data_IF_692418218788
#
_entry.id   IF_692418218788
#
_cell.length_a   1.000
_cell.length_b   1.000
_cell.length_c   1.000
_cell.angle_alpha   90.00
_cell.angle_beta   90.00
_cell.angle_gamma   90.00
#
_symmetry.space_group_name_H-M   'P 1'
#
loop_
_entity.id
_entity.type
_entity.pdbx_description
1 polymer ?
#
# COMPACT_ATOMS: atom_id res chain seq x y z
N UNK A 1 7.45 -12.66 -17.20
CA UNK A 1 7.28 -13.00 -15.47
C UNK A 1 6.16 -13.09 -15.61
N UNK A 2 5.23 -14.90 -14.92
CA UNK A 2 4.12 -14.87 -14.87
C UNK A 2 4.10 -14.51 -13.44
N UNK A 3 2.82 -13.44 -13.18
CA UNK A 3 2.35 -13.23 -11.29
C UNK A 3 1.52 -13.62 -11.20
N UNK A 4 1.70 -14.93 -10.26
CA UNK A 4 0.92 -15.68 -10.05
C UNK A 4 0.55 -16.20 -8.46
N UNK A 5 1.01 -15.16 -7.52
CA UNK A 5 1.10 -14.96 -6.01
C UNK A 5 -0.38 -14.68 -5.95
N UNK A 6 -0.94 -13.52 -6.57
CA UNK A 6 -2.18 -12.62 -6.51
C UNK A 6 -2.76 -13.27 -7.68
N UNK A 7 -4.13 -13.42 -7.55
CA UNK A 7 -5.08 -13.94 -8.38
C UNK A 7 -6.02 -12.52 -8.85
N UNK A 8 -5.39 -11.52 -9.98
CA UNK A 8 -5.95 -10.23 -10.23
C UNK A 8 -6.23 -10.60 -12.03
N UNK A 9 -6.90 -9.72 -12.23
CA UNK A 9 -7.49 -9.40 -13.96
C UNK A 9 -6.94 -8.65 -14.16
N UNK A 10 -6.58 -8.86 -15.73
CA UNK A 10 -5.55 -8.01 -16.43
C UNK A 10 -6.36 -6.57 -16.17
N UNK A 11 -7.42 -5.56 -15.78
CA UNK A 11 -8.24 -4.61 -15.73
C UNK A 11 -7.72 -4.16 -14.33
N UNK A 12 -7.67 -5.13 -13.25
CA UNK A 12 -7.09 -5.03 -11.85
C UNK A 12 -5.95 -4.80 -11.64
N UNK A 13 -5.21 -5.25 -12.49
CA UNK A 13 -3.48 -5.04 -12.85
C UNK A 13 -3.53 -3.23 -13.66
N UNK A 14 -4.39 -2.74 -14.70
CA UNK A 14 -3.89 -1.42 -15.07
C UNK A 14 -4.52 -0.40 -14.02
N UNK A 15 -5.43 -0.85 -13.25
CA UNK A 15 -5.94 -0.24 -12.34
C UNK A 15 -4.46 0.47 -10.92
N UNK A 16 -3.55 -0.49 -10.62
CA UNK A 16 -2.66 -0.27 -9.58
C UNK A 16 -1.47 0.70 -10.25
N UNK A 17 -1.42 1.47 -8.88
CA UNK A 17 -0.45 2.92 -9.13
C UNK A 17 1.35 1.76 -9.22
N UNK A 18 1.95 2.43 -9.53
CA UNK A 18 3.35 1.96 -9.81
C UNK A 18 3.95 1.13 -8.61
N UNK A 19 3.91 1.52 -7.36
CA UNK A 19 4.04 1.35 -6.41
C UNK A 19 3.36 -0.08 -5.39
N UNK A 20 2.15 -0.02 -6.03
CA UNK A 20 1.78 -1.38 -5.70
C UNK A 20 2.09 -2.69 -6.53
N UNK A 21 2.27 -2.42 -8.09
CA UNK A 21 3.06 -3.10 -8.87
C UNK A 21 4.10 -3.53 -8.49
N UNK A 22 4.87 -2.56 -8.22
CA UNK A 22 6.44 -3.36 -7.84
C UNK A 22 6.55 -3.91 -6.61
N UNK A 23 5.61 -3.45 -5.32
CA UNK A 23 5.27 -4.64 -4.41
C UNK A 23 4.90 -6.45 -4.42
N UNK A 24 3.67 -5.71 -5.89
CA UNK A 24 3.09 -7.50 -6.03
C UNK A 24 4.68 -8.21 -6.97
N UNK A 25 5.10 -7.37 -7.89
CA UNK A 25 6.56 -7.66 -8.47
C UNK A 25 7.80 -8.32 -7.45
N UNK A 26 7.90 -7.56 -6.33
CA UNK A 26 8.34 -8.01 -5.58
C UNK A 26 8.29 -9.34 -4.62
N UNK A 27 7.11 -9.31 -4.45
CA UNK A 27 6.55 -10.84 -3.19
C UNK A 27 6.84 -11.64 -4.35
N UNK A 28 6.08 -11.38 -5.71
CA UNK A 28 6.31 -12.77 -6.95
C UNK A 28 7.89 -13.40 -7.12
N UNK A 29 8.44 -12.14 -6.67
CA UNK A 29 10.19 -12.46 -7.20
C UNK A 29 10.78 -13.40 -5.63
N UNK A 30 10.00 -13.33 -4.56
CA UNK A 30 10.53 -13.96 -3.09
C UNK A 30 10.08 -15.29 -3.26
N UNK A 31 8.41 -15.02 -4.00
CA UNK A 31 8.11 -16.86 -3.82
C UNK A 31 8.66 -17.69 -4.71
N UNK A 32 9.63 -16.73 -6.28
CA UNK A 32 9.81 -18.01 -7.13
C UNK A 32 11.13 -18.10 -6.53
N UNK A 33 12.33 -17.27 -6.28
CA UNK A 33 13.38 -17.69 -5.12
C UNK A 33 13.11 -19.21 -4.30
N UNK A 34 12.05 -19.16 -3.70
CA UNK A 34 11.64 -19.97 -2.30
C UNK A 34 11.19 -21.48 -3.09
N UNK A 35 10.70 -21.53 -4.14
CA UNK A 35 10.29 -22.19 -5.35
C UNK A 35 12.01 -23.17 -5.77
N UNK A 36 12.91 -22.12 -6.14
CA UNK A 36 13.77 -22.76 -6.44
C UNK A 36 14.75 -23.14 -5.48
N UNK A 37 14.73 -22.72 -4.34
CA UNK A 37 15.28 -23.44 -2.91
C UNK A 37 14.80 -24.81 -2.32
N UNK A 38 13.19 -24.91 -3.06
CA UNK A 38 12.80 -26.19 -2.42
C UNK A 38 13.38 -27.01 -3.58
N UNK A 39 13.39 -26.82 -4.76
CA UNK A 39 13.53 -27.91 -6.02
C UNK A 39 15.50 -28.26 -5.42
N UNK A 40 16.01 -27.06 -5.45
CA UNK A 40 17.42 -27.44 -4.97
C UNK A 40 17.66 -28.72 -3.40
N UNK A 41 16.76 -28.41 -2.72
CA UNK A 41 16.50 -29.07 -1.43
C UNK A 41 16.35 -30.52 -1.78
N UNK A 42 14.92 -30.57 -2.32
CA UNK A 42 14.46 -31.84 -2.91
C UNK A 42 15.55 -32.58 -3.55
N UNK A 43 16.01 -32.36 -4.05
CA UNK A 43 17.31 -32.81 -4.96
C UNK A 43 18.82 -32.80 -4.25
N UNK A 44 18.81 -32.56 -3.59
CA UNK A 44 19.86 -33.07 -2.58
C UNK A 44 19.71 -33.67 -1.42
N UNK A 45 18.29 -33.68 -1.11
CA UNK A 45 17.65 -34.56 0.24
C UNK A 45 17.74 -36.01 -0.66
N UNK A 46 17.21 -36.13 -1.79
CA UNK A 46 16.87 -37.50 -2.84
C UNK A 46 17.79 -38.01 -2.82
N UNK A 47 19.58 -36.95 -3.63
CA UNK A 47 20.72 -37.57 -3.90
C UNK A 47 21.23 -38.56 -2.70
N UNK A 48 20.97 -37.56 -0.99
CA UNK A 48 21.50 -38.23 0.18
C UNK A 48 20.62 -39.46 0.58
N UNK A 49 19.17 -39.54 -0.31
CA UNK A 49 19.11 -40.78 -0.04
C UNK A 49 19.27 -42.30 -0.79
N UNK A 50 19.88 -41.43 -2.11
CA UNK A 50 20.23 -42.90 -3.25
C UNK A 50 21.44 -42.95 -2.76
N UNK A 51 22.32 -41.94 -2.45
CA UNK A 51 23.98 -42.69 -1.79
C UNK A 51 23.50 -43.55 -1.06
N UNK A 52 22.68 -43.33 0.41
CA UNK A 52 22.70 -44.44 1.49
C UNK A 52 21.91 -45.65 0.90
N UNK A 53 21.60 -45.72 -0.04
CA UNK A 53 20.81 -47.04 -0.67
C UNK A 53 19.63 -47.19 0.32
N UNK A 54 18.54 -45.84 0.46
CA UNK A 54 17.70 -45.87 1.13
C UNK A 54 16.76 -45.10 0.24
N UNK A 55 17.01 -45.23 -1.23
CA UNK A 55 15.62 -44.73 -2.20
C UNK A 55 14.98 -45.40 -3.19
N UNK A 56 13.89 -45.82 -3.48
CA UNK A 56 13.10 -45.41 -3.01
C UNK A 56 12.47 -45.76 -1.41
N UNK A 57 12.31 -44.60 -0.82
CA UNK A 57 11.75 -44.77 0.61
C UNK A 57 10.50 -44.26 1.15
N UNK A 58 9.74 -44.98 2.12
CA UNK A 58 9.04 -44.08 2.97
C UNK A 58 9.74 -42.90 3.70
N UNK A 59 10.18 -42.83 3.93
CA UNK A 59 10.85 -41.93 4.34
C UNK A 59 11.21 -40.54 3.50
N UNK A 60 11.64 -40.92 2.05
CA UNK A 60 11.26 -39.57 1.20
C UNK A 60 10.28 -39.28 1.17
N UNK A 61 9.28 -39.79 1.07
CA UNK A 61 7.80 -39.07 0.93
C UNK A 61 7.58 -38.09 2.37
N UNK A 62 8.01 -38.86 4.00
CA UNK A 62 7.83 -37.63 4.91
C UNK A 62 8.85 -36.22 4.71
N UNK A 63 9.81 -36.55 3.94
CA UNK A 63 10.94 -35.61 3.69
C UNK A 63 10.08 -34.05 2.61
N UNK A 64 10.01 -34.97 1.45
CA UNK A 64 9.64 -34.42 0.42
C UNK A 64 8.01 -33.51 1.16
N UNK A 65 7.13 -34.00 1.45
CA UNK A 65 5.92 -33.64 2.45
C UNK A 65 6.35 -32.30 3.48
N UNK A 66 7.23 -32.63 4.03
CA UNK A 66 7.92 -31.33 5.12
C UNK A 66 8.34 -30.23 4.69
N UNK A 67 9.19 -30.41 3.41
CA UNK A 67 9.81 -29.51 2.69
C UNK A 67 8.46 -28.62 2.10
N UNK A 68 7.66 -29.28 1.40
CA UNK A 68 6.30 -29.07 0.17
C UNK A 68 5.54 -28.02 1.28
N UNK A 69 5.02 -28.39 2.28
CA UNK A 69 4.55 -27.58 3.68
C UNK A 69 5.33 -26.41 4.02
N UNK A 70 6.63 -26.81 4.58
CA UNK A 70 7.26 -25.36 4.85
C UNK A 70 7.05 -24.38 3.41
N UNK A 71 7.23 -24.79 2.28
CA UNK A 71 7.54 -24.08 1.04
C UNK A 71 5.82 -23.19 1.39
N UNK A 72 4.60 -23.72 1.60
CA UNK A 72 3.41 -23.87 1.18
C UNK A 72 3.38 -22.48 2.59
N UNK A 73 3.59 -22.65 3.83
CA UNK A 73 3.75 -21.57 4.83
C UNK A 73 4.59 -20.25 4.55
N UNK A 74 5.45 -20.54 3.58
CA UNK A 74 6.64 -19.75 3.72
C UNK A 74 6.05 -18.61 2.00
N UNK A 75 5.59 -19.39 1.29
CA UNK A 75 4.62 -18.33 0.32
C UNK A 75 3.37 -17.24 1.01
N UNK A 76 2.75 -18.70 1.86
CA UNK A 76 1.39 -17.38 2.34
C UNK A 76 1.64 -16.33 3.33
N UNK A 77 3.04 -16.88 3.41
CA UNK A 77 3.65 -15.70 4.65
C UNK A 77 3.87 -14.22 3.85
N UNK A 78 4.03 -14.15 2.58
CA UNK A 78 4.76 -13.22 1.56
C UNK A 78 3.37 -12.77 1.49
N UNK A 79 2.45 -13.52 0.75
CA UNK A 79 1.06 -13.79 0.19
C UNK A 79 0.48 -12.48 0.97
N UNK A 80 0.13 -13.03 2.60
CA UNK A 80 -0.65 -12.20 3.63
C UNK A 80 0.15 -10.76 3.48
N UNK A 81 1.52 -10.84 3.87
CA UNK A 81 2.64 -9.84 3.74
C UNK A 81 2.20 -8.20 2.81
N UNK A 82 1.53 -9.45 1.66
CA UNK A 82 1.40 -8.27 0.06
C UNK A 82 -0.11 -7.95 0.38
N UNK A 83 -0.95 -8.52 0.83
CA UNK A 83 -2.27 -8.19 0.80
C UNK A 83 -2.55 -7.85 1.79
N UNK A 84 -2.32 -7.46 2.75
CA UNK A 84 -1.22 -6.18 4.07
C UNK A 84 -1.40 -4.95 3.23
N UNK A 85 -0.14 -5.10 2.90
CA UNK A 85 0.03 -3.67 2.32
C UNK A 85 -0.83 -3.05 1.16
N UNK A 86 -1.77 -4.01 -0.10
CA UNK A 86 -2.39 -3.92 -0.78
C UNK A 86 -3.90 -2.81 0.07
N UNK A 87 -4.35 -3.85 0.62
CA UNK A 87 -5.23 -3.22 2.00
C UNK A 87 -4.82 -1.99 2.17
N UNK A 88 -4.07 -2.17 3.50
CA UNK A 88 -4.09 -1.01 4.77
C UNK A 88 -2.86 0.22 4.31
N UNK A 89 -1.48 -0.34 3.85
CA UNK A 89 -0.41 1.05 3.41
C UNK A 89 -1.05 1.65 2.17
N UNK A 90 -1.55 0.84 1.41
CA UNK A 90 -1.77 1.49 -0.36
C UNK A 90 -3.42 2.06 -0.56
N UNK A 91 -3.83 2.30 0.46
CA UNK A 91 -5.17 2.70 0.92
C UNK A 91 -5.18 4.10 1.72
N UNK A 92 -4.10 3.92 2.44
CA UNK A 92 -3.63 5.55 3.33
C UNK A 92 -2.85 6.32 2.58
N UNK A 93 -2.62 5.38 1.16
CA UNK A 93 -2.09 7.25 0.07
C UNK A 93 -3.20 7.70 -0.80
N UNK A 94 -4.64 7.00 -0.39
CA UNK A 94 -6.17 7.84 -0.90
C UNK A 94 -6.43 7.74 0.56
N UNK A 95 -6.33 7.72 1.71
CA UNK A 95 -6.61 7.96 3.06
C UNK A 95 -5.89 9.50 3.43
N UNK A 96 -4.67 9.73 2.38
CA UNK A 96 -4.52 11.09 2.78
C UNK A 96 -5.21 12.01 1.39
N UNK A 97 -5.98 12.05 1.64
CA UNK A 97 -7.31 12.89 0.81
C UNK A 97 -9.11 12.33 1.44
N UNK A 98 -9.09 13.17 2.63
CA UNK A 98 -10.17 13.55 3.57
C UNK A 98 -9.86 12.73 4.67
N UNK A 99 -9.86 13.38 5.76
CA UNK A 99 -10.26 12.94 7.09
C UNK A 99 -11.77 13.17 7.04
N UNK A 100 -12.45 12.27 7.59
CA UNK A 100 -14.29 12.03 7.15
C UNK A 100 -14.77 13.45 7.28
N UNK A 101 -15.00 14.39 6.18
CA UNK A 101 -15.63 15.60 6.25
C UNK A 101 -14.99 16.70 6.14
N UNK A 102 -13.51 16.40 5.23
CA UNK A 102 -13.10 17.49 4.87
C UNK A 102 -12.48 18.04 4.00
N UNK A 103 -12.90 18.50 2.83
CA UNK A 103 -13.25 18.77 1.32
C UNK A 103 -11.89 18.77 0.99
N UNK A 104 -10.67 19.18 1.19
CA UNK A 104 -9.45 19.29 1.04
C UNK A 104 -8.59 18.50 1.38
N UNK A 105 -7.66 18.19 0.23
CA UNK A 105 -6.12 17.59 0.64
C UNK A 105 -5.60 17.44 2.57
N UNK A 106 -5.52 17.03 3.24
CA UNK A 106 -4.87 16.60 4.37
C UNK A 106 -3.35 15.72 4.62
N UNK A 107 -2.42 16.87 4.34
CA UNK A 107 -0.89 16.25 4.45
C UNK A 107 0.07 17.10 5.26
N UNK A 108 0.31 16.34 6.62
CA UNK A 108 0.64 17.13 7.81
C UNK A 108 2.10 16.82 7.50
N UNK A 109 2.81 16.01 6.50
CA UNK A 109 4.22 16.45 6.57
C UNK A 109 4.79 17.56 5.34
N UNK A 110 3.48 18.34 5.54
CA UNK A 110 3.67 19.30 4.57
C UNK A 110 4.35 20.74 5.57
N UNK A 111 4.66 21.89 4.91
CA UNK A 111 5.22 23.13 5.84
C UNK A 111 3.25 23.66 6.00
N UNK A 112 3.21 24.83 7.29
CA UNK A 112 1.76 25.42 7.49
C UNK A 112 1.47 26.32 5.67
N UNK A 113 3.03 27.24 5.51
CA UNK A 113 2.63 27.61 4.22
C UNK A 113 1.67 26.64 3.32
N UNK A 114 3.02 25.15 2.81
CA UNK A 114 1.72 24.34 1.92
C UNK A 114 0.79 24.26 2.24
N UNK A 115 0.21 23.84 3.44
CA UNK A 115 -1.21 23.48 3.98
C UNK A 115 -2.15 25.02 3.70
N UNK A 116 -1.58 25.86 3.68
CA UNK A 116 -2.75 27.64 3.64
C UNK A 116 -2.66 27.58 2.05
N UNK A 117 -1.65 26.99 1.10
CA UNK A 117 -1.60 26.96 -0.77
C UNK A 117 -2.81 25.94 -0.59
N UNK A 118 -2.52 24.78 0.18
CA UNK A 118 -3.69 23.95 -0.49
C UNK A 118 -5.54 24.45 -0.24
N UNK A 119 -5.58 24.71 1.57
CA UNK A 119 -6.44 25.16 1.71
C UNK A 119 -7.09 26.33 0.90
N UNK A 120 -6.31 27.43 0.89
CA UNK A 120 -6.80 28.66 -0.28
C UNK A 120 -7.04 28.37 -1.29
N UNK A 121 -6.23 27.32 -2.65
CA UNK A 121 -7.13 26.91 -3.57
C UNK A 121 -8.02 26.23 -3.66
N UNK A 122 -8.34 25.08 -2.64
CA UNK A 122 -9.94 24.69 -2.56
C UNK A 122 -11.29 26.01 -2.43
N UNK A 123 -10.71 26.87 -1.60
CA UNK A 123 -11.92 27.39 -1.10
C UNK A 123 -12.10 29.09 -2.06
N UNK A 124 -11.27 29.04 -3.16
CA UNK A 124 -11.00 30.14 -4.42
C UNK A 124 -11.67 29.47 -5.23
N UNK A 125 -11.76 27.82 -5.45
CA UNK A 125 -12.18 27.05 -6.95
C UNK A 125 -13.08 26.74 -6.85
N UNK A 126 -13.89 26.34 -5.33
CA UNK A 126 -15.27 25.65 -5.17
C UNK A 126 -16.06 26.96 -4.79
N UNK A 127 -15.41 27.86 -4.77
CA UNK A 127 -16.50 29.29 -4.19
C UNK A 127 -16.42 30.22 -5.01
N UNK A 128 -17.26 31.07 -5.90
CA UNK A 128 -16.33 31.51 -6.62
C UNK A 128 -17.10 33.05 -6.16
N UNK A 129 -18.33 32.95 -5.48
CA UNK A 129 -18.82 34.10 -4.92
C UNK A 129 -17.61 34.31 -3.25
N UNK A 130 -17.16 35.71 -3.27
CA UNK A 130 -16.97 35.99 -2.06
C UNK A 130 -17.14 35.81 -0.98
N UNK A 131 -18.47 36.63 -0.83
CA UNK A 131 -18.89 36.26 0.56
C UNK A 131 -19.38 34.61 0.87
N UNK A 132 -19.85 34.18 -0.25
CA UNK A 132 -19.73 32.47 0.07
C UNK A 132 -18.84 31.83 0.92
N UNK A 133 -17.41 32.15 0.08
CA UNK A 133 -16.15 31.55 0.01
C UNK A 133 -15.97 31.95 1.58
N UNK A 134 -16.20 33.31 2.16
CA UNK A 134 -15.57 33.39 3.30
C UNK A 134 -16.35 32.65 4.21
N UNK A 135 -17.96 33.25 4.25
CA UNK A 135 -19.22 32.14 5.25
C UNK A 135 -18.02 30.92 5.44
N UNK A 136 -17.60 29.83 4.50
CA UNK A 136 -18.11 28.91 4.09
C UNK A 136 -16.45 28.23 4.69
N UNK A 137 -15.19 29.43 4.10
CA UNK A 137 -14.02 29.24 4.98
C UNK A 137 -14.04 29.42 6.70
N UNK A 138 -14.99 30.15 7.22
CA UNK A 138 -15.25 30.59 8.94
C UNK A 138 -16.20 29.13 9.63
N UNK A 139 -16.63 29.07 8.70
CA UNK A 139 -17.28 27.34 9.18
C UNK A 139 -17.47 26.69 9.64
N UNK A 140 -15.66 26.04 8.54
CA UNK A 140 -15.02 25.06 8.84
C UNK A 140 -13.85 25.50 9.72
N UNK A 141 -14.43 24.82 11.21
CA UNK A 141 -13.66 24.44 12.03
C UNK A 141 -12.01 23.70 11.92
N UNK A 142 -12.00 22.80 11.45
CA UNK A 142 -10.75 21.82 10.73
C UNK A 142 -9.91 23.02 10.41
N UNK A 143 -9.71 23.98 9.36
CA UNK A 143 -9.01 24.67 8.88
C UNK A 143 -8.02 25.65 10.21
N UNK A 144 -8.46 25.62 10.90
CA UNK A 144 -7.91 26.40 12.02
C UNK A 144 -6.82 25.45 13.03
N UNK A 145 -7.14 24.24 13.33
CA UNK A 145 -6.28 23.21 13.53
C UNK A 145 -4.96 22.73 12.73
N UNK A 146 -5.27 22.95 11.25
CA UNK A 146 -5.11 22.17 10.21
C UNK A 146 -3.66 23.34 9.65
N UNK A 147 -3.93 24.41 9.51
CA UNK A 147 -3.07 25.38 8.83
C UNK A 147 -2.36 26.35 10.21
N UNK A 148 -3.02 26.29 11.64
CA UNK A 148 -2.52 26.87 12.33
C UNK A 148 -2.23 28.53 12.77
N UNK A 149 -1.04 29.18 12.66
CA UNK A 149 -1.12 30.49 12.87
C UNK A 149 -1.14 31.28 11.80
N UNK A 150 -1.06 30.36 10.58
CA UNK A 150 -1.20 31.00 9.35
C UNK A 150 -2.88 31.18 9.04
N UNK A 151 -3.93 31.03 9.90
CA UNK A 151 -5.34 30.65 9.52
C UNK A 151 -5.77 32.67 9.69
N UNK A 152 -5.15 33.18 11.07
CA UNK A 152 -5.64 34.71 10.56
C UNK A 152 -5.07 35.28 9.51
N UNK A 153 -3.91 35.37 9.04
CA UNK A 153 -3.66 35.82 7.56
C UNK A 153 -4.39 35.29 6.55
N UNK A 154 -5.00 33.79 6.50
CA UNK A 154 -5.91 33.51 4.96
C UNK A 154 -7.33 34.26 5.25
N UNK A 155 -7.54 34.12 6.47
CA UNK A 155 -8.92 34.93 7.52
C UNK A 155 -9.09 36.46 6.72
N UNK A 156 -7.69 37.20 7.05
CA UNK A 156 -8.25 38.55 6.12
C UNK A 156 -7.54 38.10 4.84
N UNK A 157 -7.59 37.84 4.56
CA UNK A 157 -7.64 37.82 2.82
C UNK A 157 -8.67 37.01 2.05
N UNK A 158 -9.47 36.49 2.94
CA UNK A 158 -10.85 36.03 2.51
C UNK A 158 -12.17 37.15 2.56
N UNK A 159 -11.63 37.94 3.85
CA UNK A 159 -12.52 38.31 4.40
C UNK A 159 -13.30 39.75 3.78
N UNK A 160 -14.55 39.88 3.21
CA UNK A 160 -15.46 40.47 2.37
C UNK A 160 -16.21 41.58 3.60
N UNK A 161 -15.90 42.98 3.52
CA UNK A 161 -16.57 44.04 4.53
C UNK A 161 -17.66 43.74 4.27
#
# INVERSE_FOLDING_TARGET
>A
MTIDIINYTEDQFAALSTEKLEEIRSAQLKKNRLAAALEEKLKAEKQKLVDKGAYPSDVWGKIEEKLRAKYTADVQIIRDGLLFFLHYVAEDENKNTSLSGVPYKVDYSLSEEERMLIVKEYYETTYVDAAQRYTAFKEDSFVKVYIGELYLPLHDYFYVP
#
